data_IF_801481314801
#
_entry.id   IF_801481314801
#
_cell.length_a   1.000
_cell.length_b   1.000
_cell.length_c   1.000
_cell.angle_alpha   90.00
_cell.angle_beta   90.00
_cell.angle_gamma   90.00
#
_symmetry.space_group_name_H-M   'P 1'
#
loop_
_entity.id
_entity.type
_entity.pdbx_description
1 polymer ?
#
# COMPACT_ATOMS: atom_id res chain seq x y z
N UNK A 1 -39.66 -46.50 -19.66
CA UNK A 1 -39.71 -45.61 -18.79
C UNK A 1 -37.98 -45.17 -18.71
N UNK A 2 -37.50 -44.00 -19.61
CA UNK A 2 -35.73 -44.19 -19.03
C UNK A 2 -35.69 -42.88 -18.80
N UNK A 3 -35.15 -42.70 -17.83
CA UNK A 3 -34.49 -41.97 -16.72
C UNK A 3 -33.58 -41.55 -17.34
N UNK A 4 -33.48 -40.34 -18.58
CA UNK A 4 -31.82 -39.95 -18.76
C UNK A 4 -31.34 -39.41 -17.51
N UNK A 5 -29.96 -39.46 -16.91
CA UNK A 5 -29.51 -38.75 -15.75
C UNK A 5 -28.23 -37.77 -17.11
N UNK A 6 -29.13 -36.71 -16.87
CA UNK A 6 -27.73 -35.36 -17.05
C UNK A 6 -27.29 -35.52 -16.59
N UNK A 7 -25.62 -35.86 -16.41
CA UNK A 7 -24.42 -35.63 -15.80
C UNK A 7 -23.92 -34.27 -16.12
N UNK A 8 -24.05 -33.03 -15.50
CA UNK A 8 -23.25 -31.76 -15.42
C UNK A 8 -21.88 -32.19 -15.56
N UNK A 9 -21.08 -32.35 -16.32
CA UNK A 9 -19.79 -32.44 -16.50
C UNK A 9 -19.09 -30.69 -16.05
N UNK A 10 -19.29 -30.28 -14.47
CA UNK A 10 -18.57 -28.76 -14.66
C UNK A 10 -17.11 -29.01 -14.98
N UNK A 11 -16.76 -28.88 -15.77
CA UNK A 11 -15.12 -28.48 -16.28
C UNK A 11 -15.13 -27.21 -15.65
N UNK A 12 -14.45 -27.51 -14.07
CA UNK A 12 -13.70 -26.52 -13.84
C UNK A 12 -12.38 -26.64 -14.72
N UNK A 13 -12.32 -25.11 -15.51
CA UNK A 13 -10.91 -24.73 -15.77
C UNK A 13 -10.43 -24.29 -14.38
N UNK A 14 -9.60 -25.21 -14.01
CA UNK A 14 -8.88 -24.83 -13.15
C UNK A 14 -7.61 -23.71 -13.89
N UNK A 15 -7.92 -22.23 -14.48
CA UNK A 15 -7.23 -21.46 -14.53
C UNK A 15 -5.74 -21.86 -13.50
N UNK A 16 -4.84 -22.40 -14.06
CA UNK A 16 -3.88 -22.94 -13.13
C UNK A 16 -2.52 -21.27 -13.01
N UNK A 17 -3.20 -20.55 -12.28
CA UNK A 17 -2.59 -19.41 -11.86
C UNK A 17 -0.95 -19.83 -12.17
N UNK A 18 -0.73 -19.45 -13.45
CA UNK A 18 1.16 -19.50 -13.70
C UNK A 18 2.19 -19.08 -12.59
N UNK A 19 2.34 -19.79 -11.88
CA UNK A 19 3.26 -19.73 -11.06
C UNK A 19 4.41 -18.72 -11.44
N UNK A 20 4.46 -17.24 -11.91
CA UNK A 20 5.27 -16.33 -12.50
C UNK A 20 7.14 -16.55 -11.42
N UNK A 21 7.97 -16.54 -12.22
CA UNK A 21 9.18 -16.86 -11.38
C UNK A 21 9.62 -15.75 -11.85
N UNK A 22 9.51 -14.80 -10.93
CA UNK A 22 10.18 -13.13 -10.85
C UNK A 22 11.52 -12.88 -11.07
N UNK A 23 12.34 -13.76 -10.83
CA UNK A 23 13.42 -13.57 -11.20
C UNK A 23 14.24 -14.18 -12.88
N UNK A 24 12.99 -14.50 -13.23
CA UNK A 24 13.06 -15.14 -14.29
C UNK A 24 12.70 -14.17 -14.95
N UNK A 25 11.75 -13.59 -14.98
CA UNK A 25 11.19 -12.52 -15.23
C UNK A 25 11.98 -10.96 -15.07
N UNK A 26 12.30 -10.79 -13.97
CA UNK A 26 13.30 -9.32 -14.20
C UNK A 26 14.37 -9.61 -15.07
N UNK A 27 15.33 -10.97 -14.62
CA UNK A 27 16.23 -11.17 -16.24
C UNK A 27 15.58 -10.79 -17.58
N UNK A 28 14.34 -10.95 -18.20
CA UNK A 28 13.54 -10.99 -19.01
C UNK A 28 13.41 -9.38 -19.80
N UNK A 29 13.26 -8.86 -18.57
CA UNK A 29 12.85 -7.34 -18.60
C UNK A 29 14.17 -6.64 -18.73
N UNK A 30 15.36 -7.08 -18.21
CA UNK A 30 16.04 -5.97 -18.29
C UNK A 30 16.94 -6.06 -19.14
N UNK A 31 16.85 -7.54 -19.91
CA UNK A 31 17.27 -8.32 -21.61
C UNK A 31 16.49 -7.14 -22.28
N UNK A 32 15.34 -7.22 -22.29
CA UNK A 32 14.39 -6.25 -23.05
C UNK A 32 14.67 -5.07 -23.33
N UNK A 33 14.90 -4.42 -22.11
CA UNK A 33 15.12 -3.13 -22.27
C UNK A 33 16.21 -2.86 -22.57
N UNK A 34 17.53 -3.93 -22.68
CA UNK A 34 19.11 -3.43 -22.87
C UNK A 34 18.59 -3.55 -24.48
N UNK A 35 17.95 -4.84 -24.67
CA UNK A 35 17.65 -4.74 -26.32
C UNK A 35 17.12 -3.46 -27.21
N UNK A 36 16.25 -2.80 -26.75
CA UNK A 36 15.29 -1.59 -26.93
C UNK A 36 14.18 -2.47 -27.22
N UNK A 37 13.58 -3.59 -26.58
CA UNK A 37 12.39 -3.98 -26.51
C UNK A 37 11.67 -3.28 -25.71
N UNK A 38 11.16 -2.06 -24.85
CA UNK A 38 10.83 -1.65 -24.09
C UNK A 38 9.17 -2.31 -24.23
N UNK A 39 8.93 -1.70 -25.30
CA UNK A 39 7.15 -2.16 -25.74
C UNK A 39 6.36 -3.59 -24.98
N UNK A 40 7.91 -4.53 -25.71
CA UNK A 40 7.15 -6.29 -24.92
C UNK A 40 7.77 -5.86 -23.53
N UNK A 41 8.39 -5.32 -22.91
CA UNK A 41 8.79 -5.45 -21.52
C UNK A 41 7.27 -4.72 -20.73
N UNK A 42 7.02 -3.69 -21.19
CA UNK A 42 5.79 -2.75 -20.84
C UNK A 42 4.60 -4.22 -20.84
N UNK A 43 4.45 -4.60 -21.90
CA UNK A 43 3.24 -5.43 -22.32
C UNK A 43 3.24 -6.78 -21.34
N UNK A 44 4.18 -7.39 -21.07
CA UNK A 44 4.01 -8.05 -20.61
C UNK A 44 3.83 -8.03 -18.82
N UNK A 45 4.74 -7.12 -18.54
CA UNK A 45 4.43 -6.24 -16.86
C UNK A 45 2.66 -5.63 -17.04
N UNK A 46 2.29 -5.06 -17.82
CA UNK A 46 0.85 -4.90 -17.71
C UNK A 46 0.17 -6.11 -17.55
N UNK A 47 -0.27 -6.87 -18.39
CA UNK A 47 -0.48 -8.36 -18.56
C UNK A 47 -1.02 -8.80 -17.28
N UNK A 48 0.44 -8.67 -16.35
CA UNK A 48 0.78 -9.26 -14.79
C UNK A 48 -0.29 -8.68 -13.78
N UNK A 49 -0.14 -7.20 -14.07
CA UNK A 49 -0.50 -6.23 -13.55
C UNK A 49 -2.36 -6.84 -13.64
N UNK A 50 -2.60 -6.93 -14.50
CA UNK A 50 -4.36 -7.14 -15.40
C UNK A 50 -4.73 -8.37 -14.40
N UNK A 51 -4.12 -9.36 -13.95
CA UNK A 51 -4.11 -10.52 -13.34
C UNK A 51 -5.02 -10.61 -11.82
N UNK A 52 -5.69 -10.80 -11.47
CA UNK A 52 -7.05 -10.23 -10.18
C UNK A 52 -5.91 -11.21 -8.85
N UNK A 53 -5.42 -12.24 -9.12
CA UNK A 53 -4.81 -12.86 -7.85
C UNK A 53 -3.01 -12.86 -8.01
N UNK A 54 -3.11 -11.61 -8.27
CA UNK A 54 -1.28 -10.96 -8.47
C UNK A 54 -1.38 -10.86 -6.64
N UNK A 55 -0.49 -11.34 -6.38
CA UNK A 55 -0.19 -11.08 -4.63
C UNK A 55 0.72 -9.79 -4.68
N UNK A 56 0.36 -8.99 -3.45
CA UNK A 56 1.33 -7.93 -3.14
C UNK A 56 2.64 -7.81 -3.72
N UNK A 57 3.38 -8.66 -2.91
CA UNK A 57 4.68 -8.48 -3.33
C UNK A 57 5.51 -8.95 -5.14
N UNK A 58 4.29 -9.55 -5.90
CA UNK A 58 4.21 -9.65 -7.36
C UNK A 58 4.38 -8.01 -7.48
N UNK A 59 2.81 -7.40 -7.31
CA UNK A 59 2.42 -6.28 -7.59
C UNK A 59 3.94 -5.21 -7.55
N UNK A 60 4.20 -4.79 -6.08
CA UNK A 60 5.39 -4.22 -5.63
C UNK A 60 6.77 -4.41 -7.23
N UNK A 61 6.57 -5.70 -7.54
CA UNK A 61 8.07 -5.89 -8.16
C UNK A 61 7.50 -5.36 -9.53
N UNK A 62 5.99 -5.77 -10.59
CA UNK A 62 5.93 -5.22 -11.47
C UNK A 62 5.59 -3.90 -11.75
N UNK A 63 5.63 -2.55 -10.43
CA UNK A 63 5.51 -1.44 -10.61
C UNK A 63 6.75 -1.23 -10.57
N UNK A 64 7.89 -1.82 -10.10
CA UNK A 64 9.07 -1.40 -10.02
C UNK A 64 9.85 -1.88 -11.32
N UNK A 65 9.36 -3.01 -11.93
CA UNK A 65 10.04 -2.98 -13.40
C UNK A 65 9.54 -2.16 -14.39
N UNK A 66 8.46 -1.55 -14.15
CA UNK A 66 7.73 -1.02 -15.34
C UNK A 66 8.69 0.76 -15.14
N UNK A 67 8.69 0.78 -13.69
CA UNK A 67 9.76 1.76 -13.61
C UNK A 67 11.05 2.12 -14.54
N UNK A 68 12.05 1.16 -13.99
CA UNK A 68 12.82 0.43 -14.26
C UNK A 68 13.29 0.81 -16.26
N UNK A 69 12.29 0.43 -16.85
CA UNK A 69 11.69 0.11 -18.14
C UNK A 69 11.58 1.65 -18.64
N UNK A 70 10.48 2.37 -18.34
CA UNK A 70 10.58 4.04 -18.51
C UNK A 70 11.58 4.85 -18.10
N UNK A 71 12.57 4.62 -17.00
CA UNK A 71 13.78 5.67 -16.81
C UNK A 71 14.80 4.77 -18.10
N UNK A 72 14.27 3.47 -18.54
CA UNK A 72 15.62 3.36 -19.44
C UNK A 72 15.39 3.73 -21.05
N UNK A 73 14.40 4.51 -21.22
CA UNK A 73 13.54 5.66 -21.86
C UNK A 73 13.97 7.18 -21.86
N UNK A 74 14.17 7.52 -20.54
CA UNK A 74 14.51 8.55 -20.37
C UNK A 74 12.99 9.67 -20.06
N UNK A 75 12.08 8.59 -19.26
CA UNK A 75 10.40 9.01 -19.32
C UNK A 75 10.33 8.97 -17.79
N UNK A 76 10.95 10.39 -16.97
CA UNK A 76 11.27 10.39 -15.82
C UNK A 76 10.22 10.64 -15.02
N UNK A 77 8.96 11.61 -15.63
CA UNK A 77 7.73 11.52 -14.81
C UNK A 77 7.29 10.15 -14.79
N UNK A 78 7.07 9.64 -15.89
CA UNK A 78 6.15 7.95 -15.78
C UNK A 78 7.02 7.32 -14.45
N UNK A 79 8.42 7.19 -14.76
CA UNK A 79 9.15 6.75 -13.70
C UNK A 79 8.49 6.84 -12.53
N UNK A 80 8.82 8.15 -11.86
CA UNK A 80 8.83 8.61 -10.39
C UNK A 80 7.21 7.82 -10.30
N UNK A 81 6.00 8.18 -11.31
CA UNK A 81 5.11 7.41 -10.39
C UNK A 81 4.49 6.09 -10.59
N UNK A 82 5.40 5.29 -11.41
CA UNK A 82 5.61 4.05 -10.63
C UNK A 82 6.24 3.35 -9.63
N UNK A 83 7.52 4.13 -9.45
CA UNK A 83 8.11 4.04 -7.86
C UNK A 83 7.39 4.40 -6.48
N UNK A 84 6.81 5.63 -7.14
CA UNK A 84 5.85 6.02 -6.06
C UNK A 84 4.47 4.92 -5.51
N UNK A 85 4.15 4.91 -6.61
CA UNK A 85 3.30 3.58 -6.06
C UNK A 85 3.69 1.92 -6.05
N UNK A 86 5.03 1.65 -6.24
CA UNK A 86 5.77 0.61 -5.75
C UNK A 86 6.36 0.82 -4.30
N UNK A 87 6.70 1.83 -3.96
CA UNK A 87 7.05 2.49 -2.40
C UNK A 87 6.03 1.81 -1.87
N UNK A 88 4.84 2.76 -2.20
CA UNK A 88 3.65 3.08 -1.15
C UNK A 88 2.76 1.12 -1.28
N UNK A 89 2.98 0.97 -2.06
CA UNK A 89 2.73 -0.82 -1.76
C UNK A 89 3.40 -1.86 -0.73
N UNK A 90 4.44 -1.22 -1.31
CA UNK A 90 5.58 -1.80 -0.35
C UNK A 90 5.55 -1.79 1.46
N UNK A 91 4.73 -0.49 1.59
CA UNK A 91 4.85 -0.02 3.31
C UNK A 91 4.13 -1.68 3.85
N UNK A 92 3.33 -1.84 3.10
CA UNK A 92 2.44 -3.21 3.70
C UNK A 92 2.93 -4.23 3.38
N UNK A 93 4.22 -4.58 2.83
CA UNK A 93 4.94 -5.89 2.97
C UNK A 93 5.45 -6.16 4.59
N UNK A 94 5.87 -7.52 5.21
CA UNK A 94 6.32 -7.64 5.74
C UNK A 94 8.13 -7.69 5.81
N UNK A 95 8.24 -7.43 6.97
CA UNK A 95 9.40 -6.86 7.21
C UNK A 95 10.99 -7.54 6.70
N UNK A 96 10.74 -8.67 6.15
CA UNK A 96 11.80 -9.78 5.67
C UNK A 96 11.86 -9.38 3.75
N UNK A 97 10.96 -8.25 3.19
CA UNK A 97 11.40 -7.43 2.14
C UNK A 97 11.93 -6.21 2.04
N UNK A 98 13.13 -5.78 2.56
CA UNK A 98 13.38 -4.92 3.12
C UNK A 98 14.76 -4.69 1.77
N UNK A 99 15.33 -5.69 1.28
CA UNK A 99 15.78 -5.91 -0.56
C UNK A 99 15.03 -5.10 -1.61
N UNK A 100 13.90 -5.37 -1.20
CA UNK A 100 12.78 -5.00 -2.27
C UNK A 100 12.74 -3.19 -1.91
N UNK A 101 12.21 -2.96 -0.84
CA UNK A 101 12.57 -1.55 -0.62
C UNK A 101 13.52 -0.90 -0.95
N UNK A 102 14.82 -1.44 -0.59
CA UNK A 102 16.38 -0.69 -1.03
C UNK A 102 16.62 -0.54 -2.50
N UNK A 103 16.06 -1.86 -3.17
CA UNK A 103 15.96 -1.82 -4.47
C UNK A 103 15.26 -0.28 -5.35
N UNK A 104 13.86 -0.01 -4.63
CA UNK A 104 12.91 0.70 -5.25
C UNK A 104 14.15 2.47 -4.51
N UNK A 105 14.09 2.57 -3.57
CA UNK A 105 15.38 3.84 -3.38
C UNK A 105 16.24 3.90 -4.14
N UNK A 106 17.04 2.67 -4.35
CA UNK A 106 17.76 2.55 -5.21
C UNK A 106 17.89 3.68 -6.63
N UNK A 107 16.49 2.98 -7.45
CA UNK A 107 16.20 3.65 -8.15
C UNK A 107 15.49 4.63 -8.57
N UNK A 108 15.02 5.27 -7.36
CA UNK A 108 14.90 6.42 -7.11
C UNK A 108 15.77 7.73 -7.22
N UNK A 109 16.67 6.86 -6.51
CA UNK A 109 17.87 7.89 -6.89
C UNK A 109 18.72 8.11 -7.64
N UNK A 110 18.47 6.84 -8.84
CA UNK A 110 18.97 6.80 -10.34
C UNK A 110 17.62 7.95 -11.24
N UNK A 111 16.81 7.45 -11.00
CA UNK A 111 15.84 8.35 -11.53
C UNK A 111 16.34 10.07 -11.21
N UNK A 112 16.09 10.03 -10.15
CA UNK A 112 16.53 11.79 -9.60
C UNK A 112 18.34 11.75 -10.19
N UNK A 113 18.96 11.55 -10.14
CA UNK A 113 20.12 11.47 -10.72
C UNK A 113 20.17 11.96 -12.20
N UNK A 114 19.52 11.05 -12.83
CA UNK A 114 19.31 10.62 -14.44
C UNK A 114 18.51 12.07 -15.16
N UNK A 115 17.57 12.94 -14.17
CA UNK A 115 16.97 14.19 -14.49
C UNK A 115 17.57 15.11 -14.19
N UNK A 116 19.34 15.21 -13.50
CA UNK A 116 19.72 16.02 -13.01
C UNK A 116 19.51 16.71 -11.96
N UNK A 117 18.76 16.43 -10.84
CA UNK A 117 18.19 16.57 -9.60
C UNK A 117 18.94 16.10 -8.58
N UNK A 118 20.34 16.69 -9.00
CA UNK A 118 21.62 15.87 -7.32
C UNK A 118 21.16 16.17 -6.36
N UNK A 119 20.40 16.99 -5.97
CA UNK A 119 20.47 17.06 -4.45
C UNK A 119 20.18 15.86 -3.92
N UNK A 120 18.48 16.03 -4.99
CA UNK A 120 17.47 14.50 -3.83
C UNK A 120 17.80 13.33 -3.99
N UNK A 121 18.97 13.29 -5.16
CA UNK A 121 19.19 11.83 -5.66
C UNK A 121 20.69 11.66 -4.48
N UNK A 122 21.42 12.66 -4.34
CA UNK A 122 22.38 12.83 -3.09
C UNK A 122 21.96 12.47 -1.70
N UNK A 123 20.48 12.77 -1.29
CA UNK A 123 19.96 12.63 -0.14
C UNK A 123 19.49 11.18 -0.05
N UNK A 124 19.05 10.36 -0.76
CA UNK A 124 18.81 9.24 -0.91
C UNK A 124 20.11 8.31 -0.72
N UNK A 125 21.04 8.51 -2.01
CA UNK A 125 22.32 7.86 -1.40
C UNK A 125 23.10 8.06 -0.54
N UNK A 126 23.18 8.85 0.28
CA UNK A 126 23.94 9.22 1.78
C UNK A 126 23.20 8.17 2.59
N UNK A 127 21.29 8.39 2.50
CA UNK A 127 21.17 7.10 3.22
C UNK A 127 21.74 5.93 3.36
N UNK A 128 21.14 5.66 2.23
CA UNK A 128 21.99 4.26 1.57
C UNK A 128 23.07 3.91 2.15
N UNK A 129 24.14 5.10 1.83
CA UNK A 129 25.67 4.84 2.21
C UNK A 129 25.65 4.41 4.18
N UNK A 130 25.29 5.87 4.43
CA UNK A 130 25.11 5.57 6.04
C UNK A 130 25.00 4.11 6.56
N UNK A 131 24.23 3.29 6.22
CA UNK A 131 23.49 1.94 5.80
C UNK A 131 24.43 1.05 5.93
N UNK A 132 25.84 1.43 4.82
CA UNK A 132 26.50 0.18 4.72
C UNK A 132 26.12 -0.29 3.31
N UNK A 133 25.28 0.30 2.94
CA UNK A 133 24.86 -0.52 1.54
C UNK A 133 23.93 -1.85 2.15
N UNK A 134 23.12 -1.76 3.47
CA UNK A 134 22.30 -3.27 3.56
C UNK A 134 21.71 -3.25 2.87
N UNK A 135 21.05 -4.13 2.20
CA UNK A 135 20.00 -4.97 1.23
C UNK A 135 20.34 -4.58 -0.19
N UNK A 136 21.42 -3.67 0.00
CA UNK A 136 21.59 -3.37 -1.57
C UNK A 136 22.42 -4.69 -2.52
N UNK A 137 21.86 -4.85 -3.80
CA UNK A 137 22.61 -6.01 -4.51
C UNK A 137 23.79 -4.93 -4.90
N UNK A 138 25.07 -6.06 -6.18
CA UNK A 138 26.05 -5.28 -5.94
C UNK A 138 26.12 -4.51 -7.22
N UNK A 139 25.05 -4.56 -8.27
CA UNK A 139 25.38 -3.64 -9.28
C UNK A 139 24.77 -2.17 -8.78
N UNK A 140 23.62 -2.06 -8.03
CA UNK A 140 23.47 -1.21 -7.26
C UNK A 140 24.07 0.11 -6.53
N UNK A 141 24.56 -1.13 -5.68
CA UNK A 141 25.52 -0.52 -4.54
C UNK A 141 26.81 0.25 -5.84
N UNK A 142 27.60 -0.63 -6.96
CA UNK A 142 28.30 -0.18 -8.07
C UNK A 142 27.68 1.29 -8.69
N UNK A 143 26.47 1.52 -9.41
CA UNK A 143 26.21 2.63 -9.66
C UNK A 143 25.88 3.72 -8.45
N UNK A 144 25.30 3.62 -6.92
CA UNK A 144 25.78 4.46 -6.20
C UNK A 144 26.88 4.85 -5.98
N UNK A 145 27.81 4.26 -5.74
CA UNK A 145 29.22 4.70 -5.68
C UNK A 145 29.60 5.75 -7.17
N UNK A 146 29.41 5.35 -8.14
CA UNK A 146 29.40 5.81 -9.85
C UNK A 146 28.49 7.20 -9.67
N UNK A 147 27.70 7.36 -9.16
CA UNK A 147 26.87 8.49 -8.89
C UNK A 147 27.63 9.38 -7.89
N UNK A 148 27.90 9.02 -6.70
CA UNK A 148 28.57 9.79 -5.80
C UNK A 148 30.06 10.31 -6.17
N UNK A 149 30.65 9.22 -7.21
CA UNK A 149 31.57 9.97 -7.78
C UNK A 149 31.83 10.99 -8.81
N UNK A 150 30.71 10.77 -9.37
CA UNK A 150 29.99 11.62 -9.82
C UNK A 150 30.03 13.09 -9.58
N UNK A 151 29.23 13.43 -8.44
CA UNK A 151 29.02 14.23 -7.39
C UNK A 151 30.18 14.82 -7.42
N UNK A 152 31.43 14.02 -6.70
CA UNK A 152 32.80 14.45 -6.35
C UNK A 152 33.26 15.27 -7.78
N UNK A 153 32.84 14.53 -8.77
CA UNK A 153 34.02 14.72 -10.17
C UNK A 153 33.10 16.92 -10.28
N UNK A 154 32.05 16.87 -9.63
CA UNK A 154 30.90 18.27 -10.68
C UNK A 154 31.95 19.38 -9.01
N UNK A 155 32.24 18.83 -8.69
CA UNK A 155 32.96 19.48 -7.05
C UNK A 155 34.59 19.63 -7.72
N UNK A 156 35.22 19.34 -8.43
CA UNK A 156 36.16 19.25 -9.51
C UNK A 156 37.34 18.44 -8.30
N UNK A 157 36.72 17.28 -6.79
CA UNK A 157 37.84 16.31 -6.62
C UNK A 157 37.80 15.21 -7.44
N UNK A 158 38.90 15.47 -8.57
CA UNK A 158 39.02 14.57 -9.48
C UNK A 158 39.13 13.54 -8.69
N UNK A 159 40.26 13.70 -7.97
CA UNK A 159 41.06 12.11 -7.07
C UNK A 159 40.19 11.26 -6.70
N UNK A 160 38.96 11.93 -5.94
CA UNK A 160 37.78 11.03 -5.20
C UNK A 160 37.25 10.00 -6.23
N UNK A 161 36.86 10.88 -7.17
CA UNK A 161 35.90 10.95 -8.10
C UNK A 161 36.80 9.64 -9.18
N UNK A 162 37.89 9.61 -9.55
CA UNK A 162 38.79 8.43 -9.96
C UNK A 162 38.71 7.28 -8.76
N UNK A 163 38.92 7.17 -7.86
CA UNK A 163 39.06 5.91 -7.20
C UNK A 163 37.51 5.61 -7.03
N UNK A 164 36.15 6.37 -6.91
CA UNK A 164 35.41 5.92 -6.46
C UNK A 164 34.66 5.06 -7.76
N UNK A 165 35.10 5.61 -9.26
CA UNK A 165 35.12 4.81 -10.73
C UNK A 165 35.52 3.98 -10.55
N UNK A 166 36.66 3.51 -10.25
CA UNK A 166 37.54 2.27 -10.13
C UNK A 166 37.01 1.46 -9.34
N UNK A 167 36.13 1.65 -8.15
CA UNK A 167 35.58 0.80 -6.81
C UNK A 167 34.38 0.55 -7.98
N UNK A 168 33.64 1.49 -8.20
CA UNK A 168 32.51 0.63 -8.77
C UNK A 168 32.46 -0.14 -10.14
N UNK A 169 33.87 0.07 -11.30
CA UNK A 169 34.16 -0.73 -12.29
C UNK A 169 34.82 -2.24 -11.71
N UNK A 170 35.19 -2.15 -10.64
CA UNK A 170 35.96 -3.57 -9.91
C UNK A 170 34.41 -4.56 -9.03
N UNK A 171 33.64 -3.72 -8.71
CA UNK A 171 31.97 -4.18 -8.24
C UNK A 171 31.83 -4.84 -9.57
N UNK A 172 31.47 -4.31 -10.93
CA UNK A 172 30.63 -4.21 -12.19
C UNK A 172 31.36 -5.34 -12.59
N UNK A 173 32.92 -5.41 -12.77
CA UNK A 173 33.57 -7.25 -13.15
C UNK A 173 33.03 -8.00 -12.95
N UNK A 174 32.87 -8.00 -12.20
CA UNK A 174 31.84 -9.46 -10.90
C UNK A 174 30.36 -9.94 -11.20
N UNK A 175 29.79 -8.56 -11.27
CA UNK A 175 28.31 -8.91 -10.79
C UNK A 175 27.82 -8.47 -12.32
N UNK A 176 28.17 -7.59 -13.14
CA UNK A 176 27.35 -7.56 -14.34
C UNK A 176 28.65 -6.46 -15.24
N UNK A 177 29.27 -7.55 -15.91
CA UNK A 177 30.29 -7.20 -16.72
C UNK A 177 29.44 -5.98 -18.11
N UNK A 178 28.68 -6.41 -18.53
CA UNK A 178 28.04 -5.50 -19.48
C UNK A 178 27.59 -4.14 -19.12
N UNK A 179 27.49 -3.84 -17.72
CA UNK A 179 27.03 -2.50 -17.48
C UNK A 179 28.43 -1.47 -16.82
N UNK A 180 29.53 -2.19 -17.57
CA UNK A 180 30.50 -1.48 -17.11
C UNK A 180 30.68 -0.36 -18.07
N UNK A 181 30.09 -0.14 -19.09
CA UNK A 181 30.17 0.86 -20.16
C UNK A 181 29.59 2.57 -19.22
N UNK A 182 28.41 2.28 -18.79
CA UNK A 182 27.79 3.53 -17.74
C UNK A 182 29.04 3.88 -16.62
N UNK A 183 29.78 3.43 -16.31
CA UNK A 183 30.99 3.87 -15.07
C UNK A 183 31.84 3.90 -16.18
N UNK A 184 31.79 4.11 -17.18
CA UNK A 184 33.64 3.99 -18.15
C UNK A 184 33.19 5.35 -18.58
N UNK A 185 31.93 5.80 -19.06
CA UNK A 185 31.68 6.85 -19.88
C UNK A 185 31.73 8.08 -19.13
N UNK A 186 31.33 8.07 -17.83
CA UNK A 186 31.63 8.92 -16.47
C UNK A 186 33.08 9.42 -16.53
N UNK A 187 34.07 8.17 -16.70
CA UNK A 187 35.07 7.84 -16.30
C UNK A 187 35.73 8.80 -17.52
N UNK A 188 35.19 8.95 -18.46
CA UNK A 188 35.66 9.61 -19.78
C UNK A 188 35.51 10.66 -19.50
N UNK A 189 34.60 11.57 -19.06
CA UNK A 189 33.82 13.00 -18.84
C UNK A 189 35.54 13.41 -18.01
N UNK A 190 35.55 12.63 -16.46
CA UNK A 190 36.92 12.88 -15.92
C UNK A 190 38.16 13.19 -16.57
N UNK A 191 38.61 12.20 -17.51
CA UNK A 191 39.46 12.29 -17.93
C UNK A 191 39.79 13.07 -18.71
N UNK A 192 38.36 13.97 -19.71
CA UNK A 192 38.29 14.93 -20.46
C UNK A 192 38.44 16.41 -19.91
N UNK A 193 38.17 16.44 -18.84
CA UNK A 193 38.21 17.61 -17.96
C UNK A 193 39.57 17.68 -17.43
N UNK A 194 40.34 16.51 -17.39
CA UNK A 194 41.83 16.66 -16.98
C UNK A 194 42.64 16.64 -18.29
N UNK A 195 42.27 16.75 -19.52
CA UNK A 195 43.24 16.85 -20.61
C UNK A 195 43.70 15.54 -20.84
N UNK A 196 43.39 14.05 -20.50
CA UNK A 196 44.06 12.88 -20.50
C UNK A 196 43.75 12.02 -21.71
N UNK A 197 43.34 12.89 -23.48
CA UNK A 197 43.11 12.46 -24.15
C UNK A 197 43.17 10.85 -24.77
N UNK A 198 44.20 10.78 -24.45
CA UNK A 198 44.91 9.28 -24.73
C UNK A 198 43.94 8.04 -23.71
N UNK A 199 43.38 8.63 -23.15
CA UNK A 199 42.94 7.85 -21.86
C UNK A 199 41.24 7.99 -22.03
N UNK A 200 40.65 8.86 -22.60
CA UNK A 200 39.64 9.44 -23.08
C UNK A 200 39.39 8.23 -24.38
N UNK A 201 40.54 8.38 -25.12
CA UNK A 201 40.52 7.36 -26.69
C UNK A 201 40.07 5.80 -26.10
N UNK A 202 41.22 5.41 -25.41
CA UNK A 202 41.11 4.11 -24.66
C UNK A 202 40.07 3.63 -24.17
N UNK A 203 39.30 4.47 -23.47
CA UNK A 203 37.86 4.35 -22.37
C UNK A 203 36.90 4.20 -23.41
N UNK A 204 36.85 5.09 -24.54
CA UNK A 204 35.69 4.83 -25.59
C UNK A 204 35.76 3.48 -26.65
N UNK A 205 36.83 3.24 -26.92
CA UNK A 205 37.67 1.97 -27.48
C UNK A 205 36.79 0.70 -26.24
N UNK A 206 37.13 0.83 -25.13
CA UNK A 206 36.72 -0.17 -23.96
C UNK A 206 35.12 -0.49 -23.84
N UNK A 207 35.06 0.84 -24.32
CA UNK A 207 33.16 0.65 -24.32
C UNK A 207 32.48 0.39 -25.34
N UNK A 208 32.80 0.39 -26.55
CA UNK A 208 32.58 0.20 -28.10
C UNK A 208 33.17 -1.60 -27.88
N UNK A 209 33.90 -1.88 -27.71
CA UNK A 209 34.32 -3.28 -27.59
C UNK A 209 33.09 -4.25 -26.36
N UNK A 210 32.75 -3.79 -25.24
CA UNK A 210 31.90 -4.16 -24.37
C UNK A 210 30.62 -4.01 -25.07
N UNK A 211 29.45 -3.34 -25.37
CA UNK A 211 28.88 -2.90 -25.90
C UNK A 211 28.37 -3.38 -26.90
N UNK A 212 29.28 -4.10 -27.94
CA UNK A 212 29.74 -4.59 -28.80
C UNK A 212 29.20 -6.49 -28.30
N UNK A 213 29.82 -7.33 -27.55
CA UNK A 213 29.91 -8.03 -27.00
C UNK A 213 28.83 -8.50 -26.77
N UNK A 214 27.86 -7.41 -25.46
CA UNK A 214 26.79 -7.53 -25.04
C UNK A 214 25.80 -7.49 -25.78
N UNK A 215 25.76 -6.74 -26.79
CA UNK A 215 25.14 -6.61 -28.46
C UNK A 215 24.10 -5.61 -27.60
N UNK A 216 24.55 -4.03 -26.91
CA UNK A 216 23.97 -3.33 -25.93
C UNK A 216 24.13 -1.81 -27.04
N UNK A 217 23.17 -1.61 -27.62
CA UNK A 217 23.27 -0.62 -28.68
C UNK A 217 23.35 0.99 -28.11
N UNK A 218 22.93 1.16 -27.37
CA UNK A 218 22.32 2.48 -26.19
C UNK A 218 23.88 2.62 -25.45
N UNK A 219 24.79 1.62 -25.04
CA UNK A 219 25.84 1.77 -24.87
C UNK A 219 26.91 2.88 -25.84
N UNK A 220 26.76 2.42 -26.78
CA UNK A 220 27.67 2.65 -28.01
C UNK A 220 27.51 4.43 -28.39
N UNK A 221 25.78 4.38 -28.43
CA UNK A 221 25.43 5.76 -28.72
C UNK A 221 25.75 6.83 -27.43
N UNK A 222 25.55 5.94 -26.04
CA UNK A 222 25.80 7.16 -24.51
C UNK A 222 27.30 7.49 -24.99
N UNK A 223 28.09 6.47 -25.27
CA UNK A 223 30.14 6.54 -25.23
C UNK A 223 30.06 7.38 -26.53
N UNK A 224 29.89 7.22 -27.65
CA UNK A 224 29.84 8.69 -28.66
C UNK A 224 29.43 9.38 -28.36
N UNK A 225 28.14 10.24 -28.03
CA UNK A 225 27.63 11.33 -27.36
C UNK A 225 28.65 11.80 -26.76
N UNK A 226 29.04 11.13 -25.66
CA UNK A 226 29.88 11.95 -24.29
C UNK A 226 31.55 11.73 -25.18
N UNK A 227 31.90 11.31 -25.92
CA UNK A 227 33.26 11.53 -26.78
C UNK A 227 32.96 12.95 -27.55
N UNK A 228 31.95 12.47 -28.28
CA UNK A 228 31.66 13.90 -29.35
C UNK A 228 31.17 14.91 -28.45
N UNK A 229 31.13 15.20 -27.20
CA UNK A 229 30.84 16.36 -26.26
C UNK A 229 32.25 16.88 -25.70
N UNK A 230 32.80 16.06 -25.60
CA UNK A 230 34.51 16.14 -25.17
C UNK A 230 35.42 16.69 -26.68
N UNK A 231 35.27 16.32 -27.51
CA UNK A 231 35.78 17.17 -28.48
C UNK A 231 35.19 18.75 -29.32
N UNK A 232 34.12 18.41 -28.80
CA UNK A 232 33.38 20.29 -28.89
C UNK A 232 33.55 21.14 -28.17
N UNK A 233 33.87 20.68 -26.88
CA UNK A 233 34.47 21.57 -25.70
C UNK A 233 36.07 21.86 -26.51
N UNK A 234 36.97 21.16 -27.11
CA UNK A 234 38.04 21.38 -27.72
C UNK A 234 37.95 22.07 -28.88
N UNK A 235 37.21 21.90 -29.28
CA UNK A 235 36.67 22.95 -31.13
C UNK A 235 37.70 22.06 -31.85
N UNK A 236 37.97 20.88 -31.79
CA UNK A 236 38.17 20.08 -32.84
C UNK A 236 37.36 19.52 -33.74
N UNK A 237 37.18 20.38 -34.98
CA UNK A 237 36.09 20.07 -35.72
C UNK A 237 36.38 18.61 -36.62
N UNK A 238 37.56 18.39 -36.81
CA UNK A 238 38.02 17.30 -37.45
C UNK A 238 36.80 15.98 -36.84
N UNK A 239 37.58 15.87 -35.06
CA UNK A 239 36.63 14.54 -35.19
C UNK A 239 35.36 15.07 -34.32
N UNK A 240 35.11 15.53 -34.15
CA UNK A 240 33.39 16.50 -34.21
C UNK A 240 32.43 15.83 -35.40
N UNK A 241 33.12 16.10 -36.84
CA UNK A 241 32.65 15.76 -37.79
C UNK A 241 33.01 14.58 -37.75
N UNK A 242 33.74 13.45 -37.52
CA UNK A 242 34.13 11.75 -37.84
C UNK A 242 32.97 11.36 -36.42
N UNK A 243 32.79 11.91 -35.48
CA UNK A 243 31.73 11.20 -34.26
C UNK A 243 30.24 11.79 -34.44
N UNK A 244 29.79 12.47 -35.51
CA UNK A 244 28.69 13.21 -35.16
C UNK A 244 28.11 11.57 -36.81
N UNK A 245 28.89 11.70 -38.00
CA UNK A 245 28.19 10.04 -38.81
C UNK A 245 28.29 9.29 -38.32
N UNK A 246 29.38 8.64 -37.12
CA UNK A 246 29.23 7.52 -36.63
C UNK A 246 27.86 7.50 -35.27
N UNK A 247 27.55 8.61 -34.76
CA UNK A 247 26.54 9.11 -33.60
C UNK A 247 25.24 8.56 -34.71
N UNK A 248 24.97 9.39 -35.75
CA UNK A 248 23.86 9.20 -36.87
C UNK A 248 23.76 7.97 -37.24
N UNK A 249 24.75 7.13 -37.83
CA UNK A 249 24.58 6.14 -37.63
C UNK A 249 24.08 4.86 -36.70
N UNK A 250 24.33 5.35 -35.51
CA UNK A 250 23.84 4.72 -34.50
C UNK A 250 22.51 4.58 -33.66
N UNK A 251 22.39 6.33 -34.14
CA UNK A 251 21.01 6.51 -33.84
C UNK A 251 20.23 6.19 -35.09
N UNK A 252 20.18 5.94 -35.89
CA UNK A 252 18.95 5.41 -36.86
C UNK A 252 18.71 4.26 -36.66
N UNK A 253 19.71 3.10 -35.82
CA UNK A 253 19.34 1.70 -35.94
C UNK A 253 18.68 1.91 -35.06
N UNK A 254 18.23 2.64 -33.89
CA UNK A 254 17.44 2.91 -32.65
C UNK A 254 16.70 3.67 -32.93
N UNK A 255 15.17 2.94 -32.71
CA UNK A 255 14.41 4.09 -32.97
C UNK A 255 12.98 4.32 -31.46
N UNK A 256 14.42 4.67 -30.73
CA UNK A 256 13.93 5.45 -29.50
C UNK A 256 12.49 6.11 -29.36
N UNK A 257 12.56 7.14 -29.83
CA UNK A 257 11.25 7.73 -29.77
C UNK A 257 9.74 7.55 -30.43
N UNK A 258 10.08 6.44 -31.33
CA UNK A 258 8.71 5.64 -32.28
C UNK A 258 8.58 4.88 -31.17
N UNK A 259 9.30 4.08 -29.82
CA UNK A 259 9.24 3.32 -28.98
C UNK A 259 8.52 3.98 -28.22
N UNK A 260 8.73 5.29 -27.46
CA UNK A 260 8.29 5.71 -26.27
C UNK A 260 7.14 6.39 -26.44
N UNK A 261 6.75 7.24 -27.63
CA UNK A 261 5.29 7.37 -28.14
C UNK A 261 4.45 5.80 -28.20
N UNK A 262 5.10 5.10 -28.80
CA UNK A 262 3.85 3.68 -28.69
C UNK A 262 3.30 3.53 -26.97
N UNK A 263 4.42 3.94 -26.33
CA UNK A 263 4.33 3.47 -24.62
C UNK A 263 3.66 4.20 -23.78
N UNK A 264 4.10 5.67 -24.15
CA UNK A 264 2.82 6.59 -23.72
C UNK A 264 1.75 6.48 -23.88
N UNK A 265 1.69 6.22 -25.31
CA UNK A 265 -0.55 6.02 -25.87
C UNK A 265 -0.38 4.60 -24.91
N UNK A 266 -0.14 3.63 -24.98
CA UNK A 266 -0.10 2.51 -24.14
C UNK A 266 -0.61 2.69 -22.67
N UNK A 267 0.68 3.39 -21.99
CA UNK A 267 0.15 3.49 -20.74
C UNK A 267 -1.08 4.78 -20.35
N UNK A 268 -1.19 6.02 -21.27
CA UNK A 268 -2.41 6.29 -20.74
C UNK A 268 -3.47 5.93 -21.37
N UNK A 269 -3.96 4.43 -22.36
CA UNK A 269 -4.74 4.20 -21.90
C UNK A 269 -5.20 3.08 -21.05
N UNK A 270 -4.21 2.52 -20.67
CA UNK A 270 -4.29 1.37 -18.94
C UNK A 270 -4.93 2.63 -17.88
N UNK A 271 -4.21 4.02 -17.88
CA UNK A 271 -4.47 4.48 -16.73
C UNK A 271 -5.44 5.29 -17.13
N UNK A 272 -6.69 5.50 -18.11
CA UNK A 272 -8.31 5.58 -18.26
C UNK A 272 -8.79 4.84 -17.60
N UNK A 273 -8.52 3.63 -18.32
CA UNK A 273 -8.85 2.16 -17.37
C UNK A 273 -9.27 2.13 -15.95
N UNK A 274 -8.30 2.35 -15.36
CA UNK A 274 -7.65 2.23 -13.92
C UNK A 274 -8.29 3.59 -13.42
N UNK A 275 -8.78 5.18 -13.87
CA UNK A 275 -9.64 5.59 -13.58
C UNK A 275 -10.99 5.58 -13.60
N UNK A 276 -11.61 4.71 -15.09
CA UNK A 276 -12.65 4.33 -15.03
C UNK A 276 -13.32 3.08 -14.27
N UNK A 277 -12.51 2.51 -13.19
CA UNK A 277 -12.54 1.59 -12.85
C UNK A 277 -12.67 1.90 -11.50
N UNK A 278 -12.42 3.18 -11.11
CA UNK A 278 -12.33 3.69 -9.91
C UNK A 278 -12.78 4.38 -9.49
N UNK A 279 -13.50 5.34 -10.81
CA UNK A 279 -14.85 5.66 -10.44
C UNK A 279 -15.96 5.25 -10.79
N UNK A 280 -16.33 4.17 -11.13
CA UNK A 280 -17.34 2.46 -11.32
C UNK A 280 -17.28 2.22 -9.40
N UNK A 281 -16.15 2.37 -8.72
CA UNK A 281 -15.55 1.92 -7.54
C UNK A 281 -16.11 2.77 -6.62
N UNK A 282 -16.16 3.97 -7.08
CA UNK A 282 -16.92 5.08 -6.09
C UNK A 282 -18.14 5.20 -5.75
N UNK A 283 -18.46 5.31 -7.32
CA UNK A 283 -19.99 5.14 -7.69
C UNK A 283 -20.96 4.05 -7.02
N UNK A 284 -20.14 2.64 -6.96
CA UNK A 284 -21.30 1.51 -6.66
C UNK A 284 -21.39 1.95 -4.64
N UNK A 285 -20.08 2.06 -4.40
CA UNK A 285 -20.02 2.83 -2.64
C UNK A 285 -20.90 3.58 -2.19
N UNK A 286 -21.09 4.45 -3.03
CA UNK A 286 -21.98 5.85 -2.78
C UNK A 286 -23.50 5.58 -3.44
N UNK A 287 -24.11 4.83 -3.67
CA UNK A 287 -25.06 3.81 -4.11
C UNK A 287 -25.40 2.75 -2.93
N UNK A 288 -24.28 2.33 -2.59
CA UNK A 288 -24.62 1.53 -1.39
C UNK A 288 -25.02 2.22 0.13
N UNK A 289 -24.05 3.23 0.14
CA UNK A 289 -24.14 3.81 1.27
C UNK A 289 -25.84 4.91 1.26
N UNK A 290 -25.82 5.29 0.08
CA UNK A 290 -27.44 5.95 -0.17
C UNK A 290 -28.95 5.49 -0.22
N UNK A 291 -28.48 3.67 -0.33
CA UNK A 291 -29.43 2.29 0.06
C UNK A 291 -29.65 2.14 1.47
N UNK A 292 -28.73 2.23 2.26
CA UNK A 292 -28.31 1.62 3.79
C UNK A 292 -29.28 2.96 4.45
N UNK A 293 -28.76 4.35 3.90
CA UNK A 293 -29.61 5.35 4.84
C UNK A 293 -30.91 5.06 4.44
N UNK A 294 -31.27 4.83 3.04
CA UNK A 294 -32.97 4.77 3.19
C UNK A 294 -33.23 4.04 4.05
N UNK A 295 -32.60 2.65 4.32
CA UNK A 295 -33.37 1.47 4.84
C UNK A 295 -33.16 1.94 5.84
N UNK A 296 -32.21 2.21 7.02
CA UNK A 296 -32.58 3.18 7.72
C UNK A 296 -33.66 4.29 8.87
N UNK A 297 -34.09 4.69 7.36
CA UNK A 297 -35.45 5.52 7.36
C UNK A 297 -36.24 4.86 7.43
N UNK A 298 -36.65 3.68 6.45
CA UNK A 298 -37.80 3.15 6.61
C UNK A 298 -37.81 2.32 7.99
N UNK A 299 -36.87 1.76 8.69
CA UNK A 299 -36.58 0.68 9.76
C UNK A 299 -37.24 2.00 10.77
N UNK A 300 -37.08 3.50 10.97
CA UNK A 300 -37.11 4.36 11.81
C UNK A 300 -38.51 4.65 11.58
N UNK A 301 -39.38 4.81 10.26
CA UNK A 301 -40.57 5.04 10.04
C UNK A 301 -41.26 3.96 10.26
N UNK A 302 -41.05 3.09 10.46
CA UNK A 302 -41.65 1.40 10.89
C UNK A 302 -41.61 1.51 12.24
N UNK A 303 -40.51 1.72 13.29
CA UNK A 303 -40.24 1.48 14.31
C UNK A 303 -41.60 2.85 14.67
N UNK A 304 -41.60 3.80 14.23
CA UNK A 304 -42.29 5.06 14.56
C UNK A 304 -43.82 4.73 14.77
N UNK A 305 -43.99 4.46 13.32
CA UNK A 305 -46.01 3.58 13.23
C UNK A 305 -45.74 2.61 14.39
N UNK A 306 -44.97 1.89 14.75
CA UNK A 306 -45.59 1.02 15.85
C UNK A 306 -45.77 1.72 17.38
N UNK A 307 -44.46 2.39 17.53
CA UNK A 307 -44.66 3.53 18.92
C UNK A 307 -46.07 4.21 18.73
N UNK A 308 -46.25 4.50 17.79
CA UNK A 308 -47.75 5.40 17.76
C UNK A 308 -48.96 4.43 17.97
N UNK A 309 -49.12 2.66 17.66
CA UNK A 309 -49.72 1.86 17.56
C UNK A 309 -49.71 1.22 19.22
N UNK A 310 -48.58 1.19 19.81
CA UNK A 310 -47.89 0.79 21.56
C UNK A 310 -48.77 2.26 21.97
N UNK A 311 -48.63 2.81 22.10
CA UNK A 311 -49.27 4.89 22.73
C UNK A 311 -50.32 4.66 22.53
N UNK A 312 -51.46 4.05 21.16
CA UNK A 312 -52.99 4.21 21.50
C UNK A 312 -53.47 2.84 22.11
N UNK A 313 -53.13 1.41 21.81
CA UNK A 313 -53.47 0.30 22.46
C UNK A 313 -52.97 0.82 24.15
N UNK A 314 -52.24 1.63 24.68
CA UNK A 314 -52.17 1.66 26.20
C UNK A 314 -53.02 2.98 26.33
N UNK A 315 -53.12 4.23 26.06
CA UNK A 315 -54.23 4.95 26.30
C UNK A 315 -55.44 4.52 25.95
N UNK A 316 -56.19 3.10 25.43
CA UNK A 316 -57.18 2.50 25.50
C UNK A 316 -57.08 1.43 26.68
N UNK A 317 -56.33 0.82 26.90
CA UNK A 317 -56.34 -0.02 28.62
C UNK A 317 -56.39 0.94 29.32
N UNK A 318 -55.74 1.86 29.20
CA UNK A 318 -55.83 3.15 30.90
C UNK A 318 -57.22 3.48 30.77
N UNK A 319 -58.24 3.77 29.29
CA UNK A 319 -59.62 4.20 29.71
C UNK A 319 -60.11 3.31 30.15
N UNK A 320 -60.30 2.16 29.52
CA UNK A 320 -60.87 0.80 30.01
C UNK A 320 -60.16 0.62 31.57
N UNK A 321 -59.43 0.50 32.04
CA UNK A 321 -59.30 0.60 33.47
C UNK A 321 -59.49 1.86 34.27
N UNK A 322 -59.70 2.96 33.75
CA UNK A 322 -60.22 4.01 34.42
C UNK A 322 -62.01 3.40 34.51
N UNK A 323 -62.42 3.44 33.51
CA UNK A 323 -64.21 3.19 33.43
C UNK A 323 -64.72 1.71 34.26
N UNK A 324 -63.48 0.68 34.78
CA UNK A 324 -63.53 -0.61 35.59
C UNK A 324 -63.48 0.35 36.84
N UNK A 325 -62.69 1.27 37.57
CA UNK A 325 -62.60 1.42 38.60
C UNK A 325 -63.66 2.82 39.16
N UNK A 326 -64.66 3.39 38.11
CA UNK A 326 -65.55 4.29 38.12
C UNK A 326 -66.66 3.26 38.18
N UNK A 327 -67.20 1.98 37.61
CA UNK A 327 -68.08 1.29 38.19
C UNK A 327 -67.93 0.05 39.42
N UNK A 328 -66.93 0.55 39.90
CA UNK A 328 -67.03 0.07 41.77
C UNK A 328 -67.35 0.98 42.94
N UNK A 329 -68.95 0.91 43.14
CA UNK A 329 -69.70 1.82 44.20
C UNK A 329 -68.89 1.14 45.28
N UNK A 330 -68.71 2.20 46.56
CA UNK A 330 -67.65 1.88 47.37
C UNK A 330 -68.14 1.61 48.67
N UNK A 331 -67.69 0.17 48.69
CA UNK A 331 -68.04 -0.22 50.80
C UNK A 331 -66.96 0.67 51.26
N UNK A 332 -67.54 1.58 52.54
CA UNK A 332 -66.51 2.18 53.33
C UNK A 332 -66.13 1.33 54.37
N UNK A 333 -64.86 2.41 55.43
CA UNK A 333 -64.49 2.18 56.28
C UNK A 333 -63.62 1.00 57.25
N UNK A 334 -62.78 1.04 57.95
CA UNK A 334 -62.16 1.68 58.86
C UNK A 334 -60.88 1.73 58.94
N UNK A 335 -59.55 2.10 60.05
CA UNK A 335 -58.39 1.59 59.71
C UNK A 335 -57.97 0.94 60.87
N UNK A 336 -56.80 0.44 60.78
CA UNK A 336 -55.81 -0.32 61.91
C UNK A 336 -54.76 0.35 61.68
N UNK A 337 -53.93 0.94 62.32
CA UNK A 337 -51.86 0.90 62.27
C UNK A 337 -51.84 -0.36 62.54
N UNK A 338 -50.78 -0.80 62.31
CA UNK A 338 -49.82 -1.80 63.24
C UNK A 338 -48.15 -1.73 62.91
N UNK A 339 -47.29 -1.74 63.16
CA UNK A 339 -45.97 -1.68 63.31
C UNK A 339 -44.89 -2.58 62.43
N UNK A 340 -44.06 -1.60 61.81
CA UNK A 340 -43.31 -2.39 60.23
C UNK A 340 -42.23 -3.13 61.50
N UNK A 341 -42.97 -4.23 60.63
CA UNK A 341 -41.63 -5.68 60.81
C UNK A 341 -40.74 -5.47 59.60
N UNK A 342 -39.10 -5.67 60.33
CA UNK A 342 -38.23 -5.25 59.23
C UNK A 342 -38.21 -6.69 58.25
N UNK A 343 -38.50 -7.37 58.78
CA UNK A 343 -37.87 -8.78 57.54
C UNK A 343 -38.51 -9.29 56.55
N UNK A 344 -40.01 -8.41 55.70
CA UNK A 344 -40.54 -9.01 54.74
C UNK A 344 -39.79 -8.43 53.52
N UNK A 345 -38.76 -8.11 53.00
CA UNK A 345 -38.28 -6.91 51.81
C UNK A 345 -38.02 -8.55 51.09
N UNK A 346 -37.44 -9.46 51.27
CA UNK A 346 -36.63 -10.41 50.36
C UNK A 346 -37.81 -11.28 49.58
N UNK A 347 -38.85 -10.82 49.96
CA UNK A 347 -39.98 -12.17 49.10
C UNK A 347 -40.66 -11.54 47.84
N UNK A 348 -40.10 -9.93 47.69
CA UNK A 348 -40.56 -9.06 46.32
C UNK A 348 -39.89 -9.12 45.36
N UNK A 349 -38.51 -9.99 45.24
CA UNK A 349 -37.86 -10.08 43.93
C UNK A 349 -37.82 -11.84 43.44
N UNK A 350 -37.78 -10.76 42.25
CA UNK A 350 -38.51 -12.02 41.28
C UNK A 350 -36.91 -13.11 41.14
N UNK A 351 -36.49 -14.18 41.14
CA UNK A 351 -35.35 -14.90 41.17
C UNK A 351 -33.69 -14.49 40.34
N UNK A 352 -34.43 -14.32 39.31
CA UNK A 352 -33.51 -13.34 38.29
C UNK A 352 -32.71 -12.05 38.93
N UNK A 353 -33.64 -11.40 39.47
CA UNK A 353 -33.36 -10.06 40.71
C UNK A 353 -32.84 -10.44 41.45
N UNK A 354 -32.81 -11.68 42.43
CA UNK A 354 -32.29 -12.40 43.58
C UNK A 354 -30.99 -12.77 43.06
N UNK A 355 -30.65 -13.41 41.67
CA UNK A 355 -29.39 -13.77 41.26
C UNK A 355 -28.11 -12.25 40.85
N UNK A 356 -28.89 -11.63 40.20
CA UNK A 356 -28.66 -10.16 40.12
C UNK A 356 -28.13 -9.22 41.16
N UNK A 357 -28.64 -9.52 42.63
CA UNK A 357 -28.36 -8.99 43.46
C UNK A 357 -27.46 -9.34 44.31
N UNK A 358 -27.12 -10.91 44.20
CA UNK A 358 -25.99 -11.76 44.79
C UNK A 358 -24.78 -11.39 44.25
N UNK A 359 -24.65 -11.04 42.39
CA UNK A 359 -23.17 -10.92 41.73
C UNK A 359 -23.37 -9.05 42.19
N UNK A 360 -24.42 -8.38 42.41
CA UNK A 360 -23.69 -6.77 42.93
C UNK A 360 -23.23 -6.96 44.40
N UNK A 361 -23.46 -7.76 45.07
CA UNK A 361 -23.23 -7.98 46.75
C UNK A 361 -21.69 -8.41 46.40
N UNK A 362 -20.96 -9.07 45.68
CA UNK A 362 -19.92 -9.62 45.20
C UNK A 362 -19.33 -8.55 44.66
N UNK A 363 -19.61 -6.91 44.82
CA UNK A 363 -18.97 -5.76 43.74
C UNK A 363 -18.40 -6.10 41.95
N UNK A 364 -19.21 -6.86 41.90
CA UNK A 364 -19.26 -6.89 40.31
C UNK A 364 -19.89 -5.61 39.56
N UNK A 365 -19.27 -5.11 38.54
CA UNK A 365 -19.72 -3.87 37.81
C UNK A 365 -21.12 -4.64 36.87
N UNK A 366 -21.52 -3.59 36.42
CA UNK A 366 -23.16 -3.63 35.02
C UNK A 366 -22.29 -4.63 34.67
N UNK A 367 -20.78 -4.20 33.34
CA UNK A 367 -20.56 -4.64 32.19
C UNK A 367 -20.52 -6.20 32.77
N UNK A 368 -19.59 -6.77 33.90
CA UNK A 368 -19.29 -8.40 34.45
C UNK A 368 -20.67 -8.91 34.75
N UNK A 369 -21.58 -8.24 35.52
CA UNK A 369 -22.74 -9.06 35.42
C UNK A 369 -23.48 -9.06 33.94
N UNK A 370 -23.12 -8.42 33.21
CA UNK A 370 -24.23 -8.17 32.01
C UNK A 370 -23.24 -9.26 31.05
N UNK A 371 -22.42 -9.47 30.95
CA UNK A 371 -21.26 -10.65 30.93
C UNK A 371 -22.02 -11.82 31.43
N UNK A 372 -21.83 -12.00 32.79
CA UNK A 372 -22.03 -13.51 33.61
C UNK A 372 -23.09 -13.96 33.43
N UNK A 373 -24.52 -12.88 32.72
CA UNK A 373 -25.77 -13.64 33.20
C UNK A 373 -26.36 -13.86 31.24
N UNK A 374 -25.26 -13.44 30.19
CA UNK A 374 -25.55 -13.16 28.86
C UNK A 374 -26.48 -12.24 28.75
N UNK A 375 -26.76 -11.10 29.14
CA UNK A 375 -27.76 -10.06 28.81
C UNK A 375 -26.48 -8.75 28.68
N UNK A 376 -27.72 -8.32 27.94
CA UNK A 376 -27.18 -6.52 28.06
C UNK A 376 -27.14 -5.30 28.95
N UNK A 377 -25.82 -5.16 29.02
CA UNK A 377 -25.60 -3.52 30.16
C UNK A 377 -27.33 -2.81 30.57
N UNK A 378 -27.37 -2.67 29.13
CA UNK A 378 -28.63 -1.82 29.52
C UNK A 378 -29.95 -2.74 30.40
N UNK A 379 -29.91 -4.11 30.01
CA UNK A 379 -30.90 -5.21 30.80
C UNK A 379 -30.47 -5.01 32.00
N UNK A 380 -29.18 -5.33 32.80
CA UNK A 380 -28.62 -5.08 34.13
C UNK A 380 -29.18 -3.98 34.45
N UNK A 381 -29.05 -2.50 33.97
CA UNK A 381 -29.64 -1.27 34.85
C UNK A 381 -30.91 -1.57 34.93
N UNK A 382 -31.42 -2.09 33.71
CA UNK A 382 -33.27 -2.29 34.36
C UNK A 382 -33.67 -2.69 35.33
N UNK A 383 -33.13 -4.37 35.40
CA UNK A 383 -32.99 -4.72 36.53
C UNK A 383 -32.53 -4.32 38.20
N UNK A 384 -31.66 -3.65 37.97
CA UNK A 384 -31.17 -3.06 39.10
C UNK A 384 -31.93 -1.71 39.71
N UNK A 385 -32.47 -0.65 38.81
CA UNK A 385 -32.96 0.25 38.97
C UNK A 385 -34.60 -0.58 40.10
N UNK A 386 -35.00 -1.75 39.01
CA UNK A 386 -36.36 -2.25 39.63
C UNK A 386 -35.91 -2.97 41.47
N UNK A 387 -34.91 -3.87 41.64
CA UNK A 387 -34.03 -3.97 42.53
C UNK A 387 -34.05 -3.16 43.82
N UNK A 388 -33.88 -2.06 43.76
CA UNK A 388 -33.46 -0.80 44.43
C UNK A 388 -34.83 -0.25 44.59
N UNK A 389 -35.85 -0.07 43.69
CA UNK A 389 -37.66 0.16 44.27
C UNK A 389 -37.88 -1.08 44.96
N UNK A 390 -38.11 -2.17 44.59
CA UNK A 390 -38.03 -3.07 45.58
C UNK A 390 -37.79 -3.52 47.03
N UNK A 391 -36.41 -2.60 47.33
CA UNK A 391 -35.89 -2.82 48.35
C UNK A 391 -35.75 -1.81 48.96
N UNK A 392 -36.25 -0.70 48.27
CA UNK A 392 -36.24 0.89 49.19
C UNK A 392 -34.83 1.78 49.23
N UNK A 393 -33.83 0.96 48.00
CA UNK A 393 -32.28 1.84 48.09
C UNK A 393 -32.29 2.45 47.51
N UNK A 394 -31.71 3.95 47.44
CA UNK A 394 -31.18 4.91 46.57
C UNK A 394 -30.44 4.87 45.48
N UNK A 395 -29.31 4.11 46.07
CA UNK A 395 -28.18 3.57 45.26
C UNK A 395 -27.25 2.57 45.62
N UNK A 396 -26.20 1.95 44.94
CA UNK A 396 -25.64 0.89 45.26
C UNK A 396 -24.75 0.94 46.41
N UNK A 397 -24.53 2.18 47.27
CA UNK A 397 -23.22 2.56 48.61
C UNK A 397 -24.24 2.11 49.52
N UNK A 398 -25.76 2.09 49.21
CA UNK A 398 -26.61 2.01 50.42
C UNK A 398 -27.25 0.82 50.35
N UNK A 399 -26.95 -0.25 49.26
CA UNK A 399 -26.87 -1.78 48.98
C UNK A 399 -25.47 -2.31 50.25
N UNK A 400 -24.16 -1.60 49.55
CA UNK A 400 -23.20 -2.49 50.65
C UNK A 400 -23.67 -2.36 52.14
N UNK A 401 -23.81 -0.55 52.21
CA UNK A 401 -24.03 -0.77 53.51
C UNK A 401 -25.27 -1.31 54.79
N UNK A 402 -26.20 -1.67 53.68
CA UNK A 402 -27.30 -2.44 54.72
C UNK A 402 -26.87 -3.99 54.25
N UNK A 403 -25.89 -4.82 53.69
CA UNK A 403 -25.36 -5.82 53.66
C UNK A 403 -24.03 -6.03 54.72
N UNK A 404 -23.59 -4.57 54.97
CA UNK A 404 -22.37 -4.77 56.12
C UNK A 404 -23.08 -4.82 57.31
N UNK A 405 -24.62 -4.01 57.50
CA UNK A 405 -24.84 -3.93 58.80
C UNK A 405 -25.44 -5.49 59.26
N UNK A 406 -26.22 -6.60 58.48
CA UNK A 406 -26.61 -8.11 58.62
C UNK A 406 -25.80 -8.66 58.73
N UNK A 407 -24.20 -8.85 58.30
CA UNK A 407 -23.33 -9.40 59.34
C UNK A 407 -22.31 -9.13 60.29
N UNK A 408 -22.95 -7.98 61.08
CA UNK A 408 -22.80 -8.02 62.54
C UNK A 408 -23.56 -8.25 63.40
#
# INVERSE_FOLDING_TARGET
MNKILFFLLLISFAVQAQNINFSVLEKEIYHNNQQGRHDQSQKRLLEILDNKNITLKEEVTVNFLLAATFRSLNDYPTTVKYLDKSMELAKDLSGTEDSLRMRIRSEMAFNYFDHHKYAESGRIMQGIVRQNFRNVDPVSKAYIIMQTAYLKYLKKDFSAADRMYEESLAILKQASSCNRPVVLVKKMQLYGEMNKMDSVQNIYERCMVIAGQCSILKYKIYATEELLEIYKKRENAGKVFQYVKILDSLRNKDNREGRLSKMQIDNQKDLKKEDIEEEKGFLWKSIALEISVLGLFIAGFVFYRRSLKYKKEKSRINENLQQMKEKQVPVAEQPEEDEADPDLHENKLTDRQKELLALMAKGLSNKEIAEKLFISENTVKYHIKNIYLALGLKDRKELFLKIASKNK
#
